data_IF_895832587616
#
_entry.id   IF_895832587616
#
_cell.length_a   1.000
_cell.length_b   1.000
_cell.length_c   1.000
_cell.angle_alpha   90.00
_cell.angle_beta   90.00
_cell.angle_gamma   90.00
#
_symmetry.space_group_name_H-M   'P 1'
#
loop_
_entity.id
_entity.type
_entity.pdbx_description
1 polymer ?
#
# COMPACT_ATOMS: atom_id res chain seq x y z
N UNK A 1 2.12 1.21 -8.80
CA UNK A 1 2.86 -0.38 -9.06
C UNK A 1 4.97 -0.06 -9.19
N UNK A 2 5.58 -0.57 -8.99
CA UNK A 2 6.99 0.33 -8.82
C UNK A 2 7.88 -0.85 -8.98
N UNK A 3 7.88 -2.31 -8.78
CA UNK A 3 8.47 -3.47 -9.57
C UNK A 3 8.03 -4.42 -9.23
N UNK A 4 8.30 -5.50 -10.12
CA UNK A 4 7.89 -7.01 -10.16
C UNK A 4 9.23 -8.24 -9.88
N UNK A 5 9.39 -9.35 -9.32
CA UNK A 5 10.45 -10.28 -9.44
C UNK A 5 9.68 -12.08 -9.08
N UNK A 6 10.46 -12.91 -9.85
CA UNK A 6 10.09 -13.97 -9.48
C UNK A 6 10.20 -14.33 -8.02
N UNK A 7 8.84 -14.53 -7.00
CA UNK A 7 8.75 -15.01 -6.11
C UNK A 7 9.24 -16.78 -5.65
N UNK A 8 8.91 -17.19 -6.79
CA UNK A 8 9.18 -18.69 -7.24
C UNK A 8 8.63 -19.27 -8.75
N UNK A 9 9.34 -20.24 -8.67
CA UNK A 9 8.90 -20.91 -10.38
C UNK A 9 8.10 -21.82 -10.30
N UNK A 10 7.67 -22.51 -9.60
CA UNK A 10 6.92 -24.03 -9.64
C UNK A 10 5.69 -23.88 -8.34
N UNK A 11 4.28 -23.41 -8.97
CA UNK A 11 4.00 -23.01 -9.71
C UNK A 11 4.70 -20.97 -9.57
N UNK A 12 5.24 -21.01 -10.89
CA UNK A 12 5.40 -19.51 -11.23
C UNK A 12 5.19 -18.41 -10.60
N UNK A 13 5.59 -17.95 -9.42
CA UNK A 13 4.92 -16.53 -8.51
C UNK A 13 5.84 -15.60 -9.23
N UNK A 14 4.69 -14.47 -9.58
CA UNK A 14 5.34 -12.88 -9.75
C UNK A 14 4.73 -11.80 -7.86
N UNK A 15 5.90 -11.48 -7.39
CA UNK A 15 5.69 -10.49 -6.66
C UNK A 15 5.76 -9.13 -7.25
N UNK A 16 4.41 -8.51 -6.84
CA UNK A 16 4.49 -7.27 -7.47
C UNK A 16 4.35 -6.03 -6.15
N UNK A 17 5.33 -5.23 -5.97
CA UNK A 17 5.75 -4.09 -5.26
C UNK A 17 5.01 -2.73 -5.36
N UNK A 18 4.35 -2.16 -4.49
CA UNK A 18 3.76 -0.74 -4.63
C UNK A 18 2.87 0.02 -3.56
N UNK A 19 2.70 0.63 -3.75
CA UNK A 19 1.66 1.60 -3.11
C UNK A 19 -0.03 1.05 -3.40
N UNK A 20 -0.29 0.60 -2.26
CA UNK A 20 -2.27 0.72 -2.69
C UNK A 20 -2.50 -0.35 -3.23
N UNK A 21 -1.65 -1.79 -3.33
CA UNK A 21 -1.79 -2.61 -4.14
C UNK A 21 -2.61 -3.34 -3.69
N UNK A 22 -3.18 -3.47 -2.42
CA UNK A 22 -4.42 -4.25 -1.81
C UNK A 22 -5.30 -4.22 -2.70
N UNK A 23 -5.98 -2.49 -2.84
CA UNK A 23 -7.16 -1.79 -3.10
C UNK A 23 -7.49 -2.23 -4.63
N UNK A 24 -6.42 -2.77 -5.41
CA UNK A 24 -6.20 -3.09 -6.91
C UNK A 24 -7.93 -3.67 -6.91
N UNK A 25 -8.26 -3.24 -7.62
CA UNK A 25 -9.47 -4.39 -8.25
C UNK A 25 -9.21 -5.52 -8.74
N UNK A 26 -10.00 -7.10 -9.05
CA UNK A 26 -9.57 -8.46 -9.36
C UNK A 26 -9.94 -8.27 -10.70
N UNK A 27 -10.67 -7.33 -11.63
CA UNK A 27 -10.43 -7.22 -12.99
C UNK A 27 -8.89 -7.07 -13.14
N UNK A 28 -8.25 -6.18 -12.94
CA UNK A 28 -6.68 -5.55 -12.96
C UNK A 28 -5.83 -6.32 -12.14
N UNK A 29 -5.79 -7.39 -10.89
CA UNK A 29 -5.16 -8.22 -11.21
C UNK A 29 -5.02 -9.34 -12.29
N UNK A 30 -6.44 -10.17 -12.66
CA UNK A 30 -6.54 -10.82 -13.80
C UNK A 30 -6.22 -10.59 -14.75
N UNK A 31 -6.05 -8.92 -15.14
CA UNK A 31 -5.24 -8.07 -16.44
C UNK A 31 -3.96 -8.47 -16.43
N UNK A 32 -2.97 -8.49 -14.98
CA UNK A 32 -1.96 -8.39 -14.98
C UNK A 32 -1.25 -9.87 -14.89
N UNK A 33 -2.37 -10.90 -14.41
CA UNK A 33 -2.06 -11.98 -14.64
C UNK A 33 -1.75 -12.74 -16.31
N UNK A 34 -2.97 -12.45 -16.97
CA UNK A 34 -2.84 -12.70 -18.24
C UNK A 34 -2.02 -11.58 -19.28
N UNK A 35 -1.48 -10.68 -18.68
CA UNK A 35 -0.41 -10.21 -19.24
C UNK A 35 0.88 -10.87 -19.31
N UNK A 36 1.42 -11.04 -17.78
CA UNK A 36 2.44 -11.84 -17.43
C UNK A 36 2.82 -13.59 -18.52
N UNK A 37 1.29 -14.06 -18.16
CA UNK A 37 1.27 -15.33 -18.72
C UNK A 37 1.33 -15.07 -20.57
N UNK A 38 0.82 -13.97 -21.10
CA UNK A 38 0.91 -14.23 -22.71
C UNK A 38 2.72 -13.38 -22.63
N UNK A 39 3.28 -12.38 -22.08
CA UNK A 39 4.29 -11.99 -22.23
C UNK A 39 5.88 -13.02 -22.18
N UNK A 40 5.60 -13.86 -20.90
CA UNK A 40 6.57 -14.94 -21.05
C UNK A 40 6.32 -16.50 -21.22
N UNK A 41 5.20 -16.44 -22.53
CA UNK A 41 4.64 -17.94 -22.87
C UNK A 41 4.42 -18.68 -22.36
N UNK A 42 3.91 -19.03 -20.77
CA UNK A 42 4.21 -19.52 -19.84
C UNK A 42 2.63 -20.46 -20.27
N UNK A 43 2.69 -21.77 -20.83
CA UNK A 43 1.82 -22.53 -21.12
C UNK A 43 1.47 -23.61 -20.07
N UNK A 44 0.56 -24.03 -19.77
CA UNK A 44 0.55 -25.04 -19.15
C UNK A 44 -0.13 -24.68 -17.59
N UNK A 45 0.80 -23.89 -16.98
CA UNK A 45 1.02 -23.53 -15.58
C UNK A 45 0.03 -22.01 -15.27
N UNK A 46 -0.89 -22.19 -14.13
CA UNK A 46 -0.95 -20.44 -13.86
C UNK A 46 -0.42 -19.79 -13.31
N UNK A 47 -0.40 -18.55 -13.69
CA UNK A 47 1.20 -17.98 -12.86
C UNK A 47 0.45 -17.21 -11.50
N UNK A 48 1.02 -17.42 -10.31
CA UNK A 48 0.55 -16.55 -9.52
C UNK A 48 0.91 -15.51 -9.42
N UNK A 49 -0.27 -14.01 -9.02
CA UNK A 49 0.16 -12.95 -8.54
C UNK A 49 0.17 -12.82 -7.34
N UNK A 50 1.28 -11.97 -6.72
CA UNK A 50 1.63 -11.45 -5.36
C UNK A 50 1.43 -10.44 -4.99
N UNK A 51 0.88 -9.40 -4.34
CA UNK A 51 1.02 -8.11 -3.97
C UNK A 51 1.64 -7.58 -2.96
N UNK A 52 2.47 -7.13 -2.67
CA UNK A 52 3.46 -6.60 -1.51
C UNK A 52 3.18 -5.10 -1.42
N UNK A 53 2.84 -4.94 -0.02
CA UNK A 53 2.83 -3.31 -0.29
C UNK A 53 3.88 -3.20 0.97
N UNK A 54 4.69 -1.99 0.83
CA UNK A 54 5.44 -1.72 2.22
C UNK A 54 4.97 -1.50 3.53
N UNK A 55 5.45 -1.49 4.27
CA UNK A 55 5.21 -1.47 5.87
C UNK A 55 5.09 0.53 6.03
N UNK A 56 3.96 0.64 6.21
CA UNK A 56 3.59 2.25 6.72
C UNK A 56 4.46 2.54 8.13
N UNK A 57 5.44 3.03 7.98
CA UNK A 57 5.91 3.38 9.90
C UNK A 57 5.18 4.40 10.35
N UNK A 58 4.07 4.83 10.21
CA UNK A 58 3.22 5.94 10.45
C UNK A 58 1.84 4.91 11.25
N UNK A 59 1.41 3.87 10.58
CA UNK A 59 0.27 3.74 10.04
C UNK A 59 -0.22 3.47 11.92
N UNK A 60 0.45 2.86 13.12
CA UNK A 60 0.33 2.99 14.31
C UNK A 60 0.46 4.31 15.25
N UNK A 61 1.28 4.65 14.47
CA UNK A 61 2.24 6.15 15.81
C UNK A 61 0.64 6.60 15.84
N UNK A 62 0.04 7.06 16.91
CA UNK A 62 -0.48 8.20 17.50
C UNK A 62 -0.12 9.34 17.33
N UNK A 63 -0.33 10.21 16.46
CA UNK A 63 -0.20 11.33 16.81
C UNK A 63 0.16 12.39 18.03
N UNK A 64 0.83 11.82 19.08
CA UNK A 64 0.89 12.54 20.79
C UNK A 64 1.30 13.98 20.23
N UNK A 65 0.58 14.74 20.81
CA UNK A 65 0.71 16.43 20.38
C UNK A 65 2.31 16.88 21.27
N UNK A 66 3.25 17.12 21.05
CA UNK A 66 4.14 17.91 22.12
C UNK A 66 4.01 18.44 22.56
N UNK A 67 4.72 18.98 23.88
CA UNK A 67 3.95 20.08 24.75
C UNK A 67 3.87 21.55 23.98
N UNK A 68 4.51 21.41 23.57
CA UNK A 68 4.61 22.94 22.73
C UNK A 68 2.99 23.06 21.65
N UNK A 69 3.10 21.96 20.83
CA UNK A 69 1.78 21.85 20.31
C UNK A 69 0.89 21.88 21.22
N UNK A 70 0.51 21.02 22.37
CA UNK A 70 -0.42 21.40 23.53
C UNK A 70 -0.44 22.75 23.85
N UNK A 71 0.48 23.65 24.36
CA UNK A 71 0.01 24.40 24.91
C UNK A 71 -0.14 25.72 23.39
N UNK A 72 -0.09 25.45 22.45
CA UNK A 72 -0.59 26.50 21.29
C UNK A 72 -2.30 26.11 21.21
N UNK A 73 -2.63 24.95 21.05
CA UNK A 73 -3.77 24.22 21.09
C UNK A 73 -4.38 24.91 22.60
N UNK A 74 -4.36 24.78 23.85
CA UNK A 74 -4.38 25.56 24.54
C UNK A 74 -5.30 26.90 24.26
N UNK A 75 -3.73 27.62 24.05
CA UNK A 75 -3.72 28.95 24.03
C UNK A 75 -5.31 29.53 22.69
N UNK A 76 -5.28 28.83 21.63
CA UNK A 76 -6.40 28.63 20.91
C UNK A 76 -7.53 28.77 21.48
N UNK A 77 -8.02 27.77 21.65
CA UNK A 77 -9.38 27.24 22.47
C UNK A 77 -9.65 28.22 23.25
N UNK A 78 -8.48 29.28 23.98
CA UNK A 78 -8.40 29.97 25.29
C UNK A 78 -9.29 31.32 24.05
N UNK A 79 -8.57 31.68 23.13
CA UNK A 79 -8.90 32.70 22.65
C UNK A 79 -10.57 32.65 21.93
N UNK A 80 -10.48 31.35 21.33
CA UNK A 80 -12.09 31.52 20.46
C UNK A 80 -13.13 30.94 22.08
N UNK A 81 -13.03 30.82 23.13
CA UNK A 81 -14.26 30.51 24.20
C UNK A 81 -13.86 31.84 24.60
N UNK A 82 -13.21 32.74 24.08
CA UNK A 82 -13.40 34.72 25.15
C UNK A 82 -14.03 35.33 23.74
N UNK A 83 -13.99 35.12 22.40
CA UNK A 83 -14.49 35.74 21.43
C UNK A 83 -16.17 35.12 21.17
N UNK A 84 -16.73 34.23 22.13
CA UNK A 84 -17.97 33.84 22.07
C UNK A 84 -18.37 34.38 23.51
#
# INVERSE_FOLDING_TARGET
LKYAHAGGYNPPIVVIHGNQVKDLPDSYKRYLMNYFRKSLEVMGTPIRIQFKEGENPFANKRNTLTPNQMRKRKRLIKHIKKSK
#
